data_IF_015298480276
#
_entry.id   IF_015298480276
#
_cell.length_a   1.000
_cell.length_b   1.000
_cell.length_c   1.000
_cell.angle_alpha   90.00
_cell.angle_beta   90.00
_cell.angle_gamma   90.00
#
_symmetry.space_group_name_H-M   'P 1'
#
loop_
_entity.id
_entity.type
_entity.pdbx_description
1 polymer ?
#
# COMPACT_ATOMS: atom_id res chain seq x y z
N UNK A 1 20.11 22.96 -4.77
CA UNK A 1 20.72 22.62 -3.24
C UNK A 1 19.75 23.53 -2.11
N UNK A 2 18.98 22.87 -1.68
CA UNK A 2 17.58 23.90 -0.47
C UNK A 2 18.71 23.74 1.23
N UNK A 3 18.29 24.64 2.18
CA UNK A 3 18.81 24.76 2.95
C UNK A 3 18.09 24.32 4.29
N UNK A 4 18.14 23.38 4.96
CA UNK A 4 17.06 23.24 5.65
C UNK A 4 18.13 22.33 7.06
N UNK A 5 17.84 24.02 8.29
CA UNK A 5 18.08 23.51 9.75
C UNK A 5 19.71 23.70 9.21
N UNK A 6 20.30 25.32 9.02
CA UNK A 6 21.63 25.14 8.78
C UNK A 6 22.65 23.59 8.27
N UNK A 7 21.94 23.15 7.28
CA UNK A 7 22.64 22.12 6.30
C UNK A 7 21.97 21.98 5.16
N UNK A 8 23.01 21.74 4.00
CA UNK A 8 22.29 21.71 2.50
C UNK A 8 21.84 20.34 2.32
N UNK A 9 20.77 20.48 1.63
CA UNK A 9 20.46 19.21 1.25
C UNK A 9 19.50 19.34 -0.29
N UNK A 10 19.92 18.03 -1.17
CA UNK A 10 19.53 17.91 -2.07
C UNK A 10 17.97 18.31 -2.23
N UNK A 11 17.30 19.28 -3.38
CA UNK A 11 15.91 19.46 -3.68
C UNK A 11 14.95 19.15 -3.48
N UNK A 12 15.41 17.34 -4.06
CA UNK A 12 14.22 16.22 -3.98
C UNK A 12 13.76 15.99 -2.78
N UNK A 13 14.49 16.36 -1.53
CA UNK A 13 14.19 16.23 -0.13
C UNK A 13 13.87 17.08 0.91
N UNK A 14 13.45 18.35 0.00
CA UNK A 14 13.57 19.52 1.02
C UNK A 14 11.93 19.74 1.31
N UNK A 15 10.92 19.47 0.75
CA UNK A 15 9.31 19.07 0.91
C UNK A 15 9.35 18.20 2.22
N UNK A 16 10.04 16.83 1.97
CA UNK A 16 9.62 15.39 2.49
C UNK A 16 10.50 15.28 3.66
N UNK A 17 11.88 15.95 3.82
CA UNK A 17 12.64 15.62 5.04
C UNK A 17 12.25 16.10 6.31
N UNK A 18 11.52 17.12 6.33
CA UNK A 18 10.32 16.90 7.55
C UNK A 18 10.02 16.37 8.58
N UNK A 19 9.26 15.35 7.45
CA UNK A 19 8.56 14.32 7.58
C UNK A 19 9.45 12.85 8.32
N UNK A 20 10.79 13.15 7.79
CA UNK A 20 11.45 11.98 8.34
C UNK A 20 12.15 11.94 9.48
N UNK A 21 11.19 11.62 10.64
CA UNK A 21 11.57 11.70 12.08
C UNK A 21 13.18 11.11 12.56
N UNK A 22 13.09 10.01 11.75
CA UNK A 22 14.83 9.48 12.32
C UNK A 22 15.77 10.20 11.75
N UNK A 23 15.65 10.73 10.32
CA UNK A 23 16.57 11.77 9.86
C UNK A 23 16.88 12.65 10.99
N UNK A 24 15.79 13.17 11.34
CA UNK A 24 15.43 14.55 12.39
C UNK A 24 16.34 13.97 13.22
N UNK A 25 16.34 13.18 13.76
CA UNK A 25 16.85 12.94 15.24
C UNK A 25 18.26 12.55 14.91
N UNK A 26 19.21 12.37 14.34
CA UNK A 26 20.19 11.82 13.75
C UNK A 26 21.20 13.29 13.57
N UNK A 27 20.34 14.51 12.67
CA UNK A 27 20.69 15.72 12.61
C UNK A 27 20.81 16.42 13.82
N UNK A 28 20.04 15.81 15.20
CA UNK A 28 20.32 16.62 16.34
C UNK A 28 21.17 15.87 16.86
N UNK A 29 21.72 14.77 16.43
CA UNK A 29 22.90 13.98 17.20
C UNK A 29 23.96 14.30 16.89
N UNK A 30 24.08 14.63 15.63
CA UNK A 30 25.30 15.14 14.61
C UNK A 30 25.56 16.37 15.21
N UNK A 31 24.22 17.49 15.00
CA UNK A 31 24.89 18.53 15.22
C UNK A 31 25.28 18.93 16.80
N UNK A 32 24.79 17.99 17.59
CA UNK A 32 25.51 18.25 19.27
C UNK A 32 26.75 17.23 19.22
N UNK A 33 27.34 16.78 18.31
CA UNK A 33 28.46 16.27 18.16
C UNK A 33 29.37 17.33 17.65
N UNK A 34 28.80 18.19 16.51
CA UNK A 34 29.23 19.36 15.84
C UNK A 34 29.75 20.70 16.69
N UNK A 35 29.00 20.61 17.91
CA UNK A 35 29.16 22.16 18.45
C UNK A 35 30.49 21.43 19.99
N UNK A 36 30.54 20.00 20.00
CA UNK A 36 31.88 19.38 20.86
C UNK A 36 32.90 19.27 20.24
N UNK A 37 32.90 19.60 18.84
CA UNK A 37 33.92 19.74 18.28
C UNK A 37 34.86 21.33 18.52
N UNK A 38 33.50 22.09 18.15
CA UNK A 38 33.84 23.62 18.28
C UNK A 38 34.26 23.57 19.47
N UNK A 39 33.92 23.17 20.88
CA UNK A 39 34.47 23.53 21.92
C UNK A 39 35.71 23.17 22.33
N UNK A 40 36.20 21.95 21.97
CA UNK A 40 37.64 21.11 21.95
C UNK A 40 38.16 21.92 21.05
N UNK A 41 38.33 22.56 19.91
CA UNK A 41 38.76 23.71 19.00
C UNK A 41 39.04 25.03 19.66
N UNK A 42 38.60 25.33 20.80
CA UNK A 42 38.32 26.67 21.55
C UNK A 42 39.61 26.44 22.69
N UNK A 43 39.27 25.41 23.34
CA UNK A 43 39.81 24.77 24.37
C UNK A 43 41.68 24.74 23.81
N UNK A 44 41.59 23.72 22.92
CA UNK A 44 43.52 23.76 22.13
C UNK A 44 43.71 25.17 21.55
N UNK A 45 42.87 26.28 21.18
CA UNK A 45 43.41 27.33 20.81
C UNK A 45 43.84 28.16 22.74
N UNK A 46 43.44 27.83 23.61
CA UNK A 46 43.58 28.63 24.43
C UNK A 46 44.48 27.98 25.55
N UNK A 47 44.91 26.80 25.36
CA UNK A 47 46.01 25.96 25.95
C UNK A 47 47.45 25.91 25.38
N UNK A 48 47.75 26.89 24.03
CA UNK A 48 48.60 26.96 23.08
C UNK A 48 48.97 25.45 22.61
N UNK A 49 48.76 24.38 22.72
CA UNK A 49 48.99 23.42 21.64
C UNK A 49 48.47 23.84 20.37
N UNK A 50 49.09 23.66 19.57
CA UNK A 50 49.12 24.40 18.60
C UNK A 50 48.41 23.19 17.52
N UNK A 51 47.70 22.74 17.62
CA UNK A 51 47.04 21.74 17.05
C UNK A 51 45.32 22.48 16.00
N UNK A 52 45.52 22.84 14.81
CA UNK A 52 44.63 23.11 14.28
C UNK A 52 43.89 22.01 13.74
N UNK A 53 42.91 22.42 14.73
CA UNK A 53 41.83 21.22 14.46
C UNK A 53 40.82 21.65 13.32
N UNK A 54 40.75 22.46 13.09
CA UNK A 54 39.77 23.40 11.66
C UNK A 54 39.55 22.31 10.40
N UNK A 55 40.64 22.16 9.94
CA UNK A 55 40.78 20.72 8.90
C UNK A 55 39.40 19.88 9.14
N UNK A 56 39.90 19.22 10.43
CA UNK A 56 39.06 18.18 11.22
C UNK A 56 37.60 18.11 10.97
N UNK A 57 37.47 19.57 11.74
CA UNK A 57 35.64 20.35 11.89
C UNK A 57 35.01 20.03 10.81
N UNK A 58 36.02 20.74 9.17
CA UNK A 58 35.34 20.94 8.21
C UNK A 58 34.94 19.61 7.68
N UNK A 59 35.90 18.63 7.64
CA UNK A 59 35.71 17.54 7.28
C UNK A 59 34.68 16.72 7.74
N UNK A 60 34.11 17.26 8.97
CA UNK A 60 33.06 16.20 9.90
C UNK A 60 32.01 16.91 9.30
N UNK A 61 31.93 18.37 9.15
CA UNK A 61 30.78 19.40 9.01
C UNK A 61 30.22 18.91 7.77
N UNK A 62 31.25 18.65 6.58
CA UNK A 62 31.11 17.62 4.98
C UNK A 62 30.19 16.56 4.96
N UNK A 63 31.04 15.86 6.06
CA UNK A 63 31.01 14.35 6.14
C UNK A 63 29.26 14.04 6.41
N UNK A 64 28.79 14.86 7.45
CA UNK A 64 27.39 15.15 8.42
C UNK A 64 26.70 15.37 7.38
N UNK A 65 26.57 16.13 6.51
CA UNK A 65 25.77 16.49 5.54
C UNK A 65 25.41 15.72 4.23
N UNK A 66 26.55 15.06 3.88
CA UNK A 66 26.45 14.11 2.98
C UNK A 66 25.93 12.91 3.57
N UNK A 67 26.16 12.42 4.72
CA UNK A 67 25.24 11.19 5.70
C UNK A 67 23.71 11.42 5.54
N UNK A 68 23.09 13.04 6.13
CA UNK A 68 22.18 12.83 6.53
C UNK A 68 21.72 13.00 5.01
N UNK A 69 22.14 13.40 3.92
CA UNK A 69 21.41 13.70 2.77
C UNK A 69 21.12 12.21 2.14
N UNK A 70 22.40 11.26 2.25
CA UNK A 70 22.23 9.94 2.06
C UNK A 70 21.27 9.25 2.56
N UNK A 71 21.30 9.60 3.76
CA UNK A 71 20.09 8.73 4.88
C UNK A 71 18.50 9.22 4.67
N UNK A 72 18.62 10.34 3.91
CA UNK A 72 17.47 11.11 3.35
C UNK A 72 17.15 10.22 2.25
N UNK A 73 17.66 9.85 1.19
CA UNK A 73 17.42 9.34 0.05
C UNK A 73 17.75 7.81 0.42
N UNK A 74 18.07 7.24 0.94
CA UNK A 74 17.78 6.14 1.53
C UNK A 74 16.43 5.62 1.91
N UNK A 75 15.58 6.61 2.81
CA UNK A 75 14.90 6.42 4.01
C UNK A 75 13.43 6.62 2.90
N UNK A 76 13.68 7.37 1.71
CA UNK A 76 12.87 7.89 0.58
C UNK A 76 12.58 6.28 -0.40
N UNK A 77 13.77 6.26 -0.70
CA UNK A 77 14.10 4.42 -1.39
C UNK A 77 13.10 3.79 -1.10
N UNK A 78 13.16 3.45 0.30
CA UNK A 78 13.01 2.65 1.58
C UNK A 78 11.57 2.47 1.59
N UNK A 79 11.06 3.73 1.82
CA UNK A 79 9.50 3.87 2.07
C UNK A 79 8.72 4.00 0.41
N UNK A 80 9.10 4.24 -0.45
CA UNK A 80 8.48 3.90 -2.08
C UNK A 80 8.66 2.46 -2.06
N UNK A 81 9.68 1.37 -2.11
CA UNK A 81 9.71 0.31 -2.21
C UNK A 81 8.66 -0.11 -1.55
N UNK A 82 8.48 0.02 0.18
CA UNK A 82 7.79 -0.69 0.63
C UNK A 82 5.89 -0.22 0.29
N UNK A 83 5.70 0.80 -0.20
CA UNK A 83 4.59 1.12 -0.40
C UNK A 83 4.20 0.30 -1.72
N UNK A 84 5.36 0.54 -2.88
CA UNK A 84 4.78 -0.58 -3.87
C UNK A 84 4.34 -1.40 -3.96
N UNK A 85 4.93 -2.45 -2.91
CA UNK A 85 4.78 -3.94 -2.70
C UNK A 85 3.20 -4.22 -1.92
N UNK A 86 3.10 -2.87 -0.93
CA UNK A 86 2.19 -3.16 -0.43
C UNK A 86 0.81 -2.69 -1.74
N UNK A 87 0.76 -1.69 -2.61
CA UNK A 87 0.12 -1.72 -3.21
C UNK A 87 -0.08 -2.89 -4.71
N UNK A 88 1.52 -3.44 -4.93
CA UNK A 88 0.88 -4.14 -5.90
C UNK A 88 0.48 -5.55 -5.27
N UNK A 89 0.66 -6.07 -3.96
CA UNK A 89 -0.43 -7.05 -3.34
C UNK A 89 -1.69 -7.02 -3.31
N UNK A 90 -2.17 -5.47 -3.00
CA UNK A 90 -3.78 -5.00 -2.83
C UNK A 90 -4.33 -5.16 -4.27
N UNK A 91 -3.35 -4.59 -5.33
CA UNK A 91 -3.80 -4.83 -6.66
C UNK A 91 -4.19 -6.36 -7.09
N UNK A 92 -2.95 -7.19 -6.93
CA UNK A 92 -2.83 -8.71 -7.18
C UNK A 92 -3.91 -9.19 -6.73
N UNK A 93 -4.28 -9.30 -5.37
CA UNK A 93 -5.72 -9.33 -4.41
C UNK A 93 -7.09 -9.50 -5.33
N UNK A 94 -7.00 -8.08 -5.92
CA UNK A 94 -8.66 -7.40 -6.42
C UNK A 94 -8.36 -7.84 -7.82
N UNK A 95 -7.33 -7.81 -8.50
CA UNK A 95 -6.83 -8.59 -10.05
C UNK A 95 -7.94 -10.09 -9.77
N UNK A 96 -7.00 -10.94 -8.99
CA UNK A 96 -7.60 -12.48 -8.31
C UNK A 96 -9.07 -12.38 -8.33
N UNK A 97 -9.37 -11.63 -7.27
CA UNK A 97 -11.00 -11.32 -6.94
C UNK A 97 -11.87 -11.36 -7.58
N UNK A 98 -11.78 -10.55 -8.94
CA UNK A 98 -12.46 -10.19 -9.92
C UNK A 98 -12.16 -11.62 -10.97
N UNK A 99 -11.30 -11.98 -11.01
CA UNK A 99 -11.22 -13.26 -12.21
C UNK A 99 -11.99 -14.04 -11.48
N UNK A 100 -11.88 -14.32 -10.35
CA UNK A 100 -12.55 -15.43 -9.43
C UNK A 100 -14.29 -15.56 -9.71
N UNK A 101 -14.44 -13.99 -8.86
CA UNK A 101 -15.83 -13.94 -9.08
C UNK A 101 -16.40 -13.92 -10.67
N UNK A 102 -15.76 -13.55 -11.65
CA UNK A 102 -15.84 -13.47 -12.91
C UNK A 102 -16.33 -15.52 -13.61
N UNK A 103 -15.04 -16.03 -12.91
CA UNK A 103 -15.55 -16.98 -13.23
C UNK A 103 -16.80 -18.27 -12.82
N UNK A 104 -16.85 -17.48 -11.17
CA UNK A 104 -18.37 -17.95 -10.79
C UNK A 104 -19.13 -17.61 -11.57
N UNK A 105 -19.37 -16.15 -11.93
CA UNK A 105 -20.62 -16.04 -12.80
C UNK A 105 -20.86 -16.56 -14.12
N UNK A 106 -19.37 -16.69 -14.46
CA UNK A 106 -19.34 -17.97 -16.06
C UNK A 106 -19.82 -18.88 -15.62
N UNK A 107 -19.02 -19.84 -14.64
CA UNK A 107 -19.49 -21.06 -14.35
C UNK A 107 -21.26 -21.10 -14.43
N UNK A 108 -21.90 -19.92 -13.13
CA UNK A 108 -23.06 -20.42 -13.06
C UNK A 108 -24.12 -19.99 -14.48
N UNK A 109 -23.90 -18.82 -15.39
CA UNK A 109 -24.21 -18.44 -16.78
C UNK A 109 -24.48 -20.00 -17.55
N UNK A 110 -23.54 -21.04 -17.59
CA UNK A 110 -23.15 -21.75 -18.40
C UNK A 110 -23.90 -22.83 -17.94
N UNK A 111 -24.26 -23.29 -16.64
CA UNK A 111 -24.74 -24.64 -15.91
C UNK A 111 -26.35 -24.56 -16.77
N UNK A 112 -26.57 -26.17 -17.23
CA UNK A 112 -27.42 -26.79 -17.92
C UNK A 112 -28.79 -26.05 -16.88
N UNK A 113 -28.41 -27.14 -15.81
CA UNK A 113 -29.89 -27.30 -14.69
C UNK A 113 -30.36 -26.32 -14.14
N UNK A 114 -29.32 -24.84 -14.16
CA UNK A 114 -30.27 -23.23 -14.09
C UNK A 114 -30.19 -23.12 -14.83
N UNK A 115 -30.26 -23.09 -16.20
CA UNK A 115 -31.00 -22.78 -17.65
C UNK A 115 -32.24 -22.90 -17.65
N UNK A 116 -31.99 -24.44 -17.56
CA UNK A 116 -33.36 -25.50 -17.81
C UNK A 116 -34.55 -25.19 -16.87
N UNK A 117 -33.69 -24.85 -15.52
CA UNK A 117 -35.05 -24.28 -14.59
C UNK A 117 -35.28 -22.86 -14.59
N UNK A 118 -34.51 -22.31 -15.37
CA UNK A 118 -35.58 -20.55 -15.86
C UNK A 118 -36.13 -20.82 -17.08
N UNK A 119 -35.83 -21.49 -17.99
CA UNK A 119 -36.73 -21.65 -19.59
C UNK A 119 -38.32 -22.60 -18.62
N UNK A 120 -38.08 -23.56 -18.07
CA UNK A 120 -39.09 -24.11 -17.40
C UNK A 120 -40.38 -22.84 -16.61
N UNK A 121 -39.74 -21.84 -15.78
CA UNK A 121 -41.40 -20.37 -15.20
C UNK A 121 -41.00 -20.16 -16.72
N UNK A 122 -40.32 -19.78 -17.19
CA UNK A 122 -40.79 -18.72 -18.48
C UNK A 122 -41.65 -19.39 -19.47
N UNK A 123 -41.81 -20.53 -19.63
CA UNK A 123 -42.80 -21.38 -20.40
C UNK A 123 -44.18 -21.42 -19.75
N UNK A 124 -44.04 -21.59 -18.25
CA UNK A 124 -45.57 -21.28 -17.18
C UNK A 124 -46.27 -20.10 -17.29
N UNK A 125 -45.22 -19.17 -17.19
CA UNK A 125 -45.59 -17.39 -17.69
C UNK A 125 -46.32 -17.02 -18.72
N UNK A 126 -45.83 -17.92 -20.18
CA UNK A 126 -46.76 -17.52 -20.88
C UNK A 126 -47.64 -18.12 -20.90
N UNK A 127 -47.70 -19.86 -20.49
CA UNK A 127 -49.20 -20.27 -21.10
C UNK A 127 -50.29 -19.54 -19.15
N UNK A 128 -49.56 -18.35 -18.65
CA UNK A 128 -49.98 -17.81 -17.85
C UNK A 128 -50.71 -16.35 -18.45
N UNK A 129 -50.22 -16.08 -19.84
CA UNK A 129 -50.84 -14.97 -19.98
C UNK A 129 -51.97 -14.95 -20.93
N UNK A 130 -53.01 -16.18 -21.01
CA UNK A 130 -54.18 -16.79 -21.38
C UNK A 130 -55.24 -17.18 -20.87
N UNK A 131 -55.01 -17.06 -19.43
CA UNK A 131 -56.29 -17.31 -18.66
C UNK A 131 -55.80 -16.54 -17.20
N UNK A 132 -57.41 -15.97 -16.68
CA UNK A 132 -57.47 -15.21 -15.57
C UNK A 132 -56.65 -15.51 -14.38
N UNK A 133 -55.81 -14.27 -13.65
CA UNK A 133 -55.33 -14.85 -12.60
C UNK A 133 -55.97 -15.68 -11.11
N UNK A 134 -54.98 -16.70 -10.79
CA UNK A 134 -55.01 -17.66 -10.52
C UNK A 134 -53.64 -16.69 -8.92
N UNK A 135 -54.22 -17.14 -7.98
CA UNK A 135 -54.26 -16.90 -6.57
C UNK A 135 -52.67 -17.21 -6.06
N UNK A 136 -52.22 -16.42 -5.25
CA UNK A 136 -50.75 -16.25 -4.92
C UNK A 136 -49.95 -18.04 -3.86
N UNK A 137 -49.90 -18.50 -4.08
CA UNK A 137 -49.27 -20.11 -3.97
C UNK A 137 -48.63 -20.79 -5.15
N UNK A 138 -47.38 -19.85 -5.09
CA UNK A 138 -45.56 -20.81 -6.02
C UNK A 138 -46.04 -22.00 -5.41
N UNK A 139 -46.15 -22.47 -6.27
CA UNK A 139 -45.88 -24.07 -6.03
C UNK A 139 -44.61 -24.15 -5.84
N UNK A 140 -44.10 -24.75 -4.73
CA UNK A 140 -42.84 -24.93 -3.76
C UNK A 140 -42.62 -26.58 -3.82
N UNK A 141 -43.31 -27.40 -4.83
CA UNK A 141 -43.07 -28.69 -5.14
C UNK A 141 -42.06 -28.69 -6.29
N UNK A 142 -41.47 -28.03 -7.13
CA UNK A 142 -40.65 -27.84 -8.35
C UNK A 142 -39.26 -28.78 -8.32
N UNK A 143 -39.38 -29.93 -8.13
CA UNK A 143 -38.88 -30.89 -8.76
C UNK A 143 -37.57 -30.29 -9.14
N UNK A 144 -37.37 -29.57 -10.26
CA UNK A 144 -36.14 -29.05 -10.53
C UNK A 144 -35.24 -27.71 -9.81
N UNK A 145 -36.31 -27.31 -8.99
CA UNK A 145 -35.31 -26.19 -8.02
C UNK A 145 -34.83 -26.72 -6.88
N UNK A 146 -35.22 -27.91 -6.20
CA UNK A 146 -34.71 -29.14 -5.43
C UNK A 146 -33.43 -29.70 -6.36
N UNK A 147 -33.35 -29.81 -7.60
CA UNK A 147 -32.16 -29.94 -8.28
C UNK A 147 -30.87 -28.84 -8.50
N UNK A 148 -31.32 -27.42 -8.71
CA UNK A 148 -30.63 -26.50 -8.55
C UNK A 148 -30.04 -26.55 -6.76
N UNK A 149 -30.70 -26.63 -6.28
CA UNK A 149 -30.34 -26.24 -4.65
C UNK A 149 -29.39 -27.48 -4.22
N UNK A 150 -29.28 -29.19 -4.87
CA UNK A 150 -28.37 -29.62 -4.87
C UNK A 150 -27.33 -29.61 -4.91
N UNK A 151 -27.16 -29.06 -6.51
CA UNK A 151 -26.15 -28.95 -7.30
C UNK A 151 -25.12 -27.71 -6.59
N UNK A 152 -25.88 -26.18 -6.29
CA UNK A 152 -25.37 -25.20 -5.57
C UNK A 152 -24.40 -25.84 -4.28
N UNK A 153 -24.88 -26.88 -3.26
CA UNK A 153 -24.06 -27.05 -2.41
C UNK A 153 -22.72 -27.68 -2.66
N UNK A 154 -22.99 -28.57 -3.92
CA UNK A 154 -21.63 -29.20 -4.32
C UNK A 154 -20.80 -28.15 -4.57
N UNK A 155 -20.99 -27.14 -5.02
CA UNK A 155 -19.86 -25.71 -4.80
C UNK A 155 -19.89 -24.94 -3.59
N UNK A 156 -20.43 -25.13 -2.66
CA UNK A 156 -20.27 -24.48 -1.25
C UNK A 156 -18.91 -24.88 -0.29
N UNK A 157 -19.14 -26.18 -1.12
CA UNK A 157 -18.02 -27.16 -0.07
C UNK A 157 -16.31 -26.85 -0.30
#
# INVERSE_FOLDING_TARGET
>A
MSQYKDMVIPDELDDIIAYMRDVDSYREELSMLGHTWDLLTILGQMTGGGTDMTTTREAFKTLTEQMIANLGHQTLEKTVQDMTAKAQVTVDLIIRNLFERTADIGFLATDDDIRDFLKSRGKNEQAISHLDFPDSSVDTNNENGTAVIARFQEYVA
#
